data_IF_199091639987
#
_entry.id   IF_199091639987
#
_cell.length_a   1.000
_cell.length_b   1.000
_cell.length_c   1.000
_cell.angle_alpha   90.00
_cell.angle_beta   90.00
_cell.angle_gamma   90.00
#
_symmetry.space_group_name_H-M   'P 1'
#
loop_
_entity.id
_entity.type
_entity.pdbx_description
1 polymer ?
#
# COMPACT_ATOMS: atom_id res chain seq x y z
N UNK A 1 1.60 0.44 16.89
CA UNK A 1 0.70 0.33 15.55
C UNK A 1 1.81 0.83 14.22
N UNK A 2 1.80 -0.06 13.27
CA UNK A 2 2.69 0.81 12.17
C UNK A 2 2.12 1.79 11.85
N UNK A 3 3.30 2.72 11.46
CA UNK A 3 2.60 3.85 10.48
C UNK A 3 2.51 3.62 9.15
N UNK A 4 3.31 3.15 8.38
CA UNK A 4 2.96 2.63 6.90
C UNK A 4 3.36 0.79 6.80
N UNK A 5 2.44 0.43 5.74
CA UNK A 5 3.09 -1.04 5.72
C UNK A 5 3.60 -1.22 4.07
N UNK A 6 4.70 -1.36 4.33
CA UNK A 6 5.35 -1.84 2.68
C UNK A 6 4.79 -3.10 2.26
N UNK A 7 4.38 -3.16 1.41
CA UNK A 7 4.24 -4.71 0.73
C UNK A 7 4.88 -5.01 -0.67
N UNK A 8 5.68 -5.96 -0.65
CA UNK A 8 6.33 -6.47 -1.49
C UNK A 8 6.08 -8.23 -1.67
N UNK A 9 5.16 -8.33 -2.29
CA UNK A 9 4.34 -9.41 -2.41
C UNK A 9 3.86 -8.95 -3.92
N UNK A 10 3.90 -10.46 -4.54
CA UNK A 10 2.88 -10.54 -5.64
C UNK A 10 1.32 -9.63 -5.44
N UNK A 11 0.56 -9.31 -6.63
CA UNK A 11 -0.61 -7.79 -6.43
C UNK A 11 -1.38 -9.01 -5.63
N UNK A 12 -1.75 -10.43 -6.10
CA UNK A 12 -3.15 -11.42 -5.77
C UNK A 12 -2.57 -11.64 -4.13
N UNK A 13 -1.78 -11.00 -3.75
CA UNK A 13 -1.34 -11.42 -2.29
C UNK A 13 -1.73 -9.70 -1.30
N UNK A 14 -1.09 -8.86 -2.47
CA UNK A 14 -0.95 -7.58 -1.86
C UNK A 14 -3.19 -6.63 -1.91
N UNK A 15 -3.88 -7.45 -2.65
CA UNK A 15 -5.10 -7.59 -2.39
C UNK A 15 -6.02 -8.14 -1.11
N UNK A 16 -5.41 -9.35 -0.35
CA UNK A 16 -5.50 -9.44 0.92
C UNK A 16 -5.24 -8.65 1.93
N UNK A 17 -3.74 -8.67 1.51
CA UNK A 17 -2.86 -7.49 2.91
C UNK A 17 -3.97 -5.91 3.02
N UNK A 18 -4.44 -5.73 1.60
CA UNK A 18 -5.13 -4.13 2.37
C UNK A 18 -6.06 -4.21 2.78
N UNK A 19 -6.73 -5.67 2.57
CA UNK A 19 -8.33 -6.00 3.59
C UNK A 19 -7.98 -5.88 5.19
N UNK A 20 -6.67 -6.72 5.20
CA UNK A 20 -6.20 -6.86 6.78
C UNK A 20 -5.48 -5.43 7.15
N UNK A 21 -5.15 -4.70 6.25
CA UNK A 21 -4.41 -3.21 6.04
C UNK A 21 -5.84 -2.47 7.34
N UNK A 22 -7.08 -2.38 6.43
CA UNK A 22 -8.35 -2.10 6.57
C UNK A 22 -8.66 -2.58 8.05
N UNK A 23 -9.00 -3.82 8.12
CA UNK A 23 -9.65 -4.16 9.05
C UNK A 23 -8.44 -3.81 10.79
N UNK A 24 -7.27 -3.46 10.69
CA UNK A 24 -6.37 -3.29 11.26
C UNK A 24 -6.68 -1.45 12.11
N UNK A 25 -7.35 -0.68 11.30
CA UNK A 25 -7.72 0.09 10.82
C UNK A 25 -5.93 1.33 10.89
N UNK A 26 -5.51 0.73 9.91
CA UNK A 26 -3.77 1.18 9.22
C UNK A 26 -4.09 2.34 8.54
N UNK A 27 -3.62 3.72 8.81
CA UNK A 27 -3.83 4.24 7.77
C UNK A 27 -2.77 4.53 6.67
N UNK A 28 -1.79 4.18 6.01
CA UNK A 28 -0.62 4.25 4.95
C UNK A 28 -0.25 2.36 4.36
N UNK A 29 -0.18 2.51 3.40
CA UNK A 29 -0.39 1.88 2.34
C UNK A 29 1.23 2.06 1.57
N UNK A 30 2.42 1.15 1.20
CA UNK A 30 3.75 1.37 -0.08
C UNK A 30 3.41 0.22 -0.52
N UNK A 31 3.32 0.03 -1.58
CA UNK A 31 3.29 -0.71 -2.88
C UNK A 31 4.29 -0.41 -3.60
N UNK A 32 5.68 -1.64 -2.81
CA UNK A 32 6.57 -1.90 -4.34
C UNK A 32 6.51 -1.78 -5.37
N UNK A 33 7.50 -1.71 -6.76
CA UNK A 33 7.11 -1.82 -7.82
C UNK A 33 7.14 -3.25 -8.02
N UNK A 34 6.24 -3.57 -8.87
CA UNK A 34 5.91 -4.74 -9.24
C UNK A 34 4.57 -5.64 -8.28
N UNK A 35 4.02 -5.09 -7.00
CA UNK A 35 3.32 -5.35 -6.04
C UNK A 35 2.00 -4.82 -5.83
N UNK A 36 1.73 -3.70 -6.71
CA UNK A 36 0.24 -2.78 -7.04
C UNK A 36 -0.38 -4.42 -7.75
N UNK A 37 -1.99 -3.92 -7.81
CA UNK A 37 -2.75 -4.08 -8.48
C UNK A 37 -3.82 -3.10 -8.37
N UNK A 38 -4.59 -2.76 -9.91
CA UNK A 38 -5.67 -1.89 -9.48
C UNK A 38 -7.00 -2.20 -8.27
N UNK A 39 -7.05 -3.56 -8.17
CA UNK A 39 -8.27 -3.67 -7.31
C UNK A 39 -7.59 -3.03 -5.99
N UNK A 40 -6.48 -3.67 -6.05
CA UNK A 40 -5.85 -2.96 -4.37
C UNK A 40 -4.99 -1.42 -4.37
N UNK A 41 -5.43 -0.83 -5.34
CA UNK A 41 -5.37 1.00 -5.39
C UNK A 41 -6.68 1.23 -4.93
N UNK A 42 -7.77 0.80 -5.89
CA UNK A 42 -8.84 1.04 -5.66
C UNK A 42 -9.79 0.93 -4.36
N UNK A 43 -9.40 -0.34 -3.89
CA UNK A 43 -9.42 -0.56 -2.25
C UNK A 43 -9.28 0.60 -1.60
N UNK A 44 -8.08 1.11 -1.37
CA UNK A 44 -7.58 1.71 -0.44
C UNK A 44 -8.00 3.13 -0.38
N UNK A 45 -8.33 3.70 -1.81
CA UNK A 45 -8.70 4.93 -2.12
C UNK A 45 -10.29 5.13 -1.71
N UNK A 46 -11.37 3.72 -1.87
CA UNK A 46 -12.84 3.62 -1.36
C UNK A 46 -12.85 3.71 -0.12
N UNK A 47 -11.66 2.80 0.55
CA UNK A 47 -11.40 2.86 2.28
C UNK A 47 -10.66 4.18 2.92
N UNK A 48 -10.21 5.51 2.24
CA UNK A 48 -9.63 6.20 3.12
C UNK A 48 -8.03 5.41 3.57
N UNK A 49 -7.49 4.68 2.92
CA UNK A 49 -6.23 4.17 3.17
C UNK A 49 -4.95 5.01 2.26
N UNK A 50 -4.18 5.85 2.48
CA UNK A 50 -3.38 6.19 1.93
C UNK A 50 -2.10 5.50 1.09
N UNK A 51 -2.35 5.78 -0.10
CA UNK A 51 -1.78 4.52 -0.81
C UNK A 51 -0.79 5.15 -1.57
N UNK A 52 0.47 4.36 -1.58
CA UNK A 52 1.52 4.71 -2.92
C UNK A 52 1.92 3.41 -3.24
N UNK A 53 2.25 3.62 -4.94
CA UNK A 53 2.44 2.85 -6.27
C UNK A 53 3.37 3.29 -7.01
N UNK A 54 3.92 2.32 -7.63
CA UNK A 54 4.92 3.15 -8.73
C UNK A 54 6.24 3.99 -8.01
N UNK A 55 6.46 3.72 -6.89
CA UNK A 55 7.69 4.23 -6.11
C UNK A 55 8.52 3.45 -4.95
N UNK A 56 9.31 3.59 -4.91
CA UNK A 56 10.39 2.56 -4.00
C UNK A 56 10.79 3.15 -2.81
N UNK A 57 10.63 2.60 -1.90
CA UNK A 57 10.82 3.24 -0.43
C UNK A 57 12.46 3.36 -0.05
N UNK A 58 13.01 2.31 -0.83
CA UNK A 58 14.69 2.90 -1.17
C UNK A 58 15.18 3.86 -1.24
N UNK A 59 14.10 4.24 -2.74
CA UNK A 59 14.83 5.81 -2.95
C UNK A 59 14.31 6.95 -3.13
N UNK A 60 12.81 6.94 -2.40
CA UNK A 60 12.30 8.10 -2.07
C UNK A 60 12.18 8.20 -0.87
N UNK A 61 11.83 6.79 -0.02
CA UNK A 61 12.07 6.77 1.55
C UNK A 61 11.08 7.84 2.50
N UNK A 62 11.11 8.81 2.95
CA UNK A 62 10.13 9.46 3.55
C UNK A 62 8.77 10.58 2.25
N UNK A 63 9.23 10.39 1.07
CA UNK A 63 8.71 11.34 0.19
C UNK A 63 7.41 10.53 -0.40
N UNK A 64 6.44 11.32 -0.03
CA UNK A 64 5.19 11.10 0.02
C UNK A 64 4.13 11.47 -0.69
N UNK A 65 4.62 12.16 -1.94
CA UNK A 65 4.54 13.18 -2.65
C UNK A 65 4.24 12.51 -4.36
N UNK A 66 5.41 11.49 -4.77
CA UNK A 66 5.24 10.52 -5.77
C UNK A 66 4.17 9.64 -5.89
#
# INVERSE_FOLDING_TARGET
KPDVVDIVVPPALTEKVVRQVHELGLPRVWMQPGSESEEAVRFCEEHGIAVIHDACAMINKRNWEE
#
